data_IF_984038615428
#
_entry.id   IF_984038615428
#
_cell.length_a   1.000
_cell.length_b   1.000
_cell.length_c   1.000
_cell.angle_alpha   90.00
_cell.angle_beta   90.00
_cell.angle_gamma   90.00
#
_symmetry.space_group_name_H-M   'P 1'
#
loop_
_entity.id
_entity.type
_entity.pdbx_description
1 polymer ?
#
# COMPACT_ATOMS: atom_id res chain seq x y z
N UNK A 1 -32.41 8.00 8.27
CA UNK A 1 -31.19 8.81 8.86
C UNK A 1 -31.44 9.60 7.99
N UNK A 2 -31.61 10.01 6.46
CA UNK A 2 -31.21 11.05 5.50
C UNK A 2 -33.10 12.11 5.81
N UNK A 3 -34.11 11.45 6.55
CA UNK A 3 -34.82 11.98 7.03
C UNK A 3 -34.62 13.31 7.89
N UNK A 4 -33.89 13.00 8.80
CA UNK A 4 -33.79 13.62 10.40
C UNK A 4 -33.10 15.39 9.96
N UNK A 5 -32.72 14.85 8.63
CA UNK A 5 -31.76 15.76 8.17
C UNK A 5 -32.46 16.93 7.40
N UNK A 6 -34.32 16.50 6.92
CA UNK A 6 -34.76 17.29 5.94
C UNK A 6 -35.57 18.50 6.38
N UNK A 7 -35.10 18.72 7.36
CA UNK A 7 -35.63 20.09 7.71
C UNK A 7 -34.53 21.40 7.85
N UNK A 8 -33.14 21.07 7.65
CA UNK A 8 -31.88 21.91 8.18
C UNK A 8 -31.63 22.44 7.66
N UNK A 9 -32.32 23.45 6.33
CA UNK A 9 -32.18 24.34 5.76
C UNK A 9 -33.22 25.26 6.06
N UNK A 10 -34.18 25.00 7.18
CA UNK A 10 -35.13 25.91 7.59
C UNK A 10 -34.94 26.56 9.33
N UNK A 11 -34.21 25.92 9.66
CA UNK A 11 -33.38 26.57 10.80
C UNK A 11 -32.15 27.54 10.93
N UNK A 12 -32.49 28.84 12.05
CA UNK A 12 -31.76 29.72 11.79
C UNK A 12 -30.57 29.85 11.77
N UNK A 13 -30.34 28.58 12.58
CA UNK A 13 -28.57 28.00 13.48
C UNK A 13 -27.82 27.14 12.73
N UNK A 14 -26.95 27.38 11.83
CA UNK A 14 -26.07 26.60 10.77
C UNK A 14 -25.50 25.38 11.84
N UNK A 15 -25.55 24.65 13.07
CA UNK A 15 -25.11 23.58 13.42
C UNK A 15 -25.90 22.56 13.22
N UNK A 16 -27.54 22.87 12.67
CA UNK A 16 -27.89 21.08 11.80
C UNK A 16 -27.24 21.16 10.63
N UNK A 17 -26.91 22.31 9.86
CA UNK A 17 -26.11 21.93 8.45
C UNK A 17 -24.72 21.62 8.81
N UNK A 18 -24.12 21.96 9.48
CA UNK A 18 -22.42 21.64 9.52
C UNK A 18 -22.68 20.03 10.25
N UNK A 19 -23.12 19.65 11.06
CA UNK A 19 -24.09 18.09 11.13
C UNK A 19 -24.02 17.05 10.27
N UNK A 20 -24.52 17.96 9.36
CA UNK A 20 -25.10 17.17 8.28
C UNK A 20 -23.88 17.44 7.06
N UNK A 21 -23.25 17.88 7.13
CA UNK A 21 -21.82 18.23 6.01
C UNK A 21 -21.14 17.01 6.89
N UNK A 22 -20.90 16.89 8.05
CA UNK A 22 -20.06 15.82 8.66
C UNK A 22 -20.59 14.81 8.65
N UNK A 23 -21.32 14.68 8.16
CA UNK A 23 -21.98 13.21 8.16
C UNK A 23 -21.70 12.39 6.37
N UNK A 24 -22.27 13.28 5.50
CA UNK A 24 -21.78 13.62 4.57
C UNK A 24 -20.03 12.69 3.94
N UNK A 25 -19.17 13.98 4.35
CA UNK A 25 -17.53 13.93 4.76
C UNK A 25 -17.75 12.22 4.87
N UNK A 26 -18.30 11.80 6.40
CA UNK A 26 -17.56 10.49 7.28
C UNK A 26 -18.26 9.15 6.51
N UNK A 27 -19.42 9.79 5.71
CA UNK A 27 -20.08 8.33 4.91
C UNK A 27 -19.27 8.30 3.50
N UNK A 28 -19.31 8.74 2.95
CA UNK A 28 -17.75 9.49 1.90
C UNK A 28 -17.14 8.51 2.05
N UNK A 29 -16.11 8.48 3.45
CA UNK A 29 -14.91 7.78 3.91
C UNK A 29 -15.70 6.37 3.82
N UNK A 30 -16.52 5.77 3.97
CA UNK A 30 -17.00 4.43 4.51
C UNK A 30 -17.23 4.17 3.42
N UNK A 31 -17.94 4.49 2.00
CA UNK A 31 -18.31 4.50 1.15
C UNK A 31 -16.88 3.84 0.09
N UNK A 32 -16.28 4.90 0.09
CA UNK A 32 -14.57 4.42 -0.40
C UNK A 32 -13.93 3.42 0.30
N UNK A 33 -13.68 3.08 1.65
CA UNK A 33 -13.27 2.20 2.39
C UNK A 33 -14.25 0.66 1.65
N UNK A 34 -15.40 0.72 1.40
CA UNK A 34 -16.33 -0.48 0.86
C UNK A 34 -16.04 -0.30 -0.98
N UNK A 35 -15.11 0.41 -1.47
CA UNK A 35 -14.93 0.29 -2.48
C UNK A 35 -16.37 0.59 -3.47
N UNK A 36 -17.77 1.26 -2.76
CA UNK A 36 -18.95 1.49 -3.53
C UNK A 36 -18.42 3.04 -4.37
N UNK A 37 -17.92 2.97 -5.43
CA UNK A 37 -17.61 4.49 -5.81
C UNK A 37 -18.80 4.95 -6.62
N UNK A 38 -19.97 4.21 -7.10
CA UNK A 38 -20.67 4.60 -7.82
C UNK A 38 -21.33 5.43 -6.81
N UNK A 39 -21.88 4.90 -5.81
CA UNK A 39 -22.54 5.54 -4.41
C UNK A 39 -21.97 7.12 -3.79
N UNK A 40 -20.32 6.84 -3.76
CA UNK A 40 -19.14 7.66 -3.91
C UNK A 40 -19.29 9.04 -4.38
N UNK A 41 -19.19 8.91 -5.99
CA UNK A 41 -19.97 9.53 -7.03
C UNK A 41 -20.87 10.47 -6.51
N UNK A 42 -22.25 10.10 -6.50
CA UNK A 42 -23.25 10.34 -5.98
C UNK A 42 -23.47 11.36 -4.85
N UNK A 43 -22.78 11.09 -3.68
CA UNK A 43 -23.08 11.60 -2.46
C UNK A 43 -21.66 12.64 -2.63
N UNK A 44 -20.86 12.49 -3.24
CA UNK A 44 -19.59 14.15 -3.59
C UNK A 44 -20.64 15.01 -4.53
N UNK A 45 -21.53 14.43 -5.80
CA UNK A 45 -22.60 15.53 -6.10
C UNK A 45 -23.54 16.43 -4.95
N UNK A 46 -23.89 15.18 -3.98
CA UNK A 46 -25.04 15.84 -2.95
C UNK A 46 -24.30 16.84 -2.02
N UNK A 47 -23.19 16.51 -1.25
CA UNK A 47 -22.25 17.35 -0.47
C UNK A 47 -22.53 18.66 -1.32
N UNK A 48 -21.68 18.36 -2.29
CA UNK A 48 -20.90 19.99 -3.39
C UNK A 48 -22.77 20.94 -2.97
N UNK A 49 -23.85 20.61 -3.21
CA UNK A 49 -25.01 20.95 -3.47
C UNK A 49 -25.49 21.58 -1.37
N UNK A 50 -24.93 20.42 -0.92
CA UNK A 50 -25.22 21.05 0.25
C UNK A 50 -24.30 22.42 0.68
N UNK A 51 -23.05 22.21 0.42
CA UNK A 51 -22.09 23.14 0.73
C UNK A 51 -22.55 24.42 0.11
N UNK A 52 -22.93 24.51 -0.69
CA UNK A 52 -23.44 25.37 -1.98
C UNK A 52 -25.04 26.30 -0.93
N UNK A 53 -26.00 24.83 -0.67
CA UNK A 53 -26.98 25.64 0.37
C UNK A 53 -26.59 26.61 1.48
N UNK A 54 -25.37 25.87 2.15
CA UNK A 54 -25.18 26.23 3.81
C UNK A 54 -24.08 27.59 3.60
N UNK A 55 -23.35 27.91 2.01
CA UNK A 55 -22.70 29.19 2.05
C UNK A 55 -23.45 29.67 2.08
N UNK A 56 -24.70 29.80 1.06
CA UNK A 56 -25.75 31.37 0.02
C UNK A 56 -26.71 31.04 1.56
N UNK A 57 -27.15 30.12 2.73
CA UNK A 57 -28.22 30.42 3.51
C UNK A 57 -27.34 31.64 4.95
N UNK A 58 -26.09 31.00 4.99
CA UNK A 58 -25.48 31.50 6.46
C UNK A 58 -24.26 32.18 5.99
N UNK A 59 -24.01 32.60 4.99
CA UNK A 59 -22.11 33.02 4.59
C UNK A 59 -21.35 33.20 5.66
N UNK A 60 -21.39 31.39 6.30
CA UNK A 60 -20.11 31.15 7.26
C UNK A 60 -18.45 31.70 7.14
N UNK A 61 -18.12 31.71 7.98
CA UNK A 61 -16.88 31.90 8.04
C UNK A 61 -15.79 30.50 7.37
N UNK A 62 -16.82 29.52 7.90
CA UNK A 62 -15.62 28.03 7.65
C UNK A 62 -16.04 27.91 6.31
N UNK A 63 -16.67 28.61 5.15
CA UNK A 63 -16.89 28.27 3.58
C UNK A 63 -15.36 27.70 3.05
N UNK A 64 -14.58 28.43 3.54
CA UNK A 64 -13.32 28.11 2.63
C UNK A 64 -12.59 26.88 3.03
N UNK A 65 -12.96 26.25 4.44
CA UNK A 65 -12.82 24.43 4.83
C UNK A 65 -13.45 23.59 4.21
N UNK A 66 -15.03 23.99 4.10
CA UNK A 66 -16.07 23.17 3.40
C UNK A 66 -15.03 23.07 1.95
N UNK A 67 -15.13 24.02 1.28
CA UNK A 67 -14.50 24.51 -0.25
C UNK A 67 -13.49 23.19 -0.56
N UNK A 68 -12.33 23.36 0.69
CA UNK A 68 -11.10 22.37 0.93
C UNK A 68 -11.44 21.03 1.08
N UNK A 69 -12.21 20.75 2.21
CA UNK A 69 -13.12 19.33 2.22
C UNK A 69 -13.59 18.62 0.99
N UNK A 70 -14.32 19.38 0.04
CA UNK A 70 -14.90 18.93 -1.33
C UNK A 70 -13.73 18.76 -2.25
N UNK A 71 -12.94 19.88 -2.23
CA UNK A 71 -11.50 19.73 -3.23
C UNK A 71 -10.52 18.14 -3.18
N UNK A 72 -10.31 17.79 -1.75
CA UNK A 72 -9.46 17.19 -1.15
C UNK A 72 -10.14 15.34 -1.49
N UNK A 73 -11.58 15.55 -1.48
CA UNK A 73 -12.32 14.05 -2.08
C UNK A 73 -12.29 14.24 -3.81
N UNK A 74 -12.52 15.26 -4.29
CA UNK A 74 -12.12 14.98 -5.83
C UNK A 74 -10.80 14.09 -6.54
N UNK A 75 -10.05 15.25 -5.53
CA UNK A 75 -8.55 15.03 -5.88
C UNK A 75 -8.10 13.49 -5.67
N UNK A 76 -8.45 13.00 -3.95
CA UNK A 76 -8.65 11.69 -3.92
C UNK A 76 -8.71 10.89 -4.94
N UNK A 77 -10.56 11.09 -5.47
CA UNK A 77 -11.10 9.99 -6.16
C UNK A 77 -10.31 9.95 -8.01
N UNK A 78 -9.65 11.00 -8.14
CA UNK A 78 -9.18 11.12 -9.33
C UNK A 78 -8.04 10.56 -9.10
N UNK A 79 -7.14 10.55 -8.26
CA UNK A 79 -5.66 10.11 -8.02
C UNK A 79 -5.62 8.46 -7.76
N UNK A 80 -6.62 8.14 -7.33
CA UNK A 80 -7.21 6.79 -6.96
C UNK A 80 -7.37 5.74 -7.89
N UNK A 81 -7.27 6.58 -9.47
CA UNK A 81 -7.55 5.40 -10.87
C UNK A 81 -5.83 5.98 -11.98
N UNK A 82 -4.61 5.72 -11.18
CA UNK A 82 -3.96 5.77 -12.06
C UNK A 82 -3.86 5.21 -13.19
N UNK A 83 -4.70 4.09 -13.38
CA UNK A 83 -5.24 3.08 -14.95
C UNK A 83 -6.48 2.76 -14.85
N UNK A 84 -7.35 3.85 -15.67
CA UNK A 84 -8.59 3.50 -15.82
C UNK A 84 -9.13 2.24 -16.68
N UNK A 85 -9.67 0.72 -16.42
CA UNK A 85 -9.72 0.05 -17.26
C UNK A 85 -11.38 0.40 -17.15
N UNK A 86 -11.48 -0.03 -18.91
CA UNK A 86 -12.68 0.35 -19.13
C UNK A 86 -13.32 -0.99 -20.14
N UNK A 87 -14.82 -0.77 -20.07
CA UNK A 87 -15.89 -2.43 -20.69
C UNK A 87 -15.88 -2.01 -22.05
N UNK A 88 -16.15 -2.97 -23.00
CA UNK A 88 -16.52 -2.87 -24.43
C UNK A 88 -17.15 -1.31 -24.48
N UNK A 89 -18.05 -0.71 -23.62
CA UNK A 89 -18.79 0.75 -23.78
C UNK A 89 -18.08 2.23 -23.73
N UNK A 90 -16.29 1.80 -23.30
CA UNK A 90 -15.95 2.56 -22.55
C UNK A 90 -16.47 3.27 -21.26
N UNK A 91 -17.20 2.68 -20.18
CA UNK A 91 -17.39 2.67 -19.26
C UNK A 91 -16.18 2.18 -18.06
N UNK A 92 -15.72 2.90 -16.91
CA UNK A 92 -15.08 2.56 -15.83
C UNK A 92 -15.60 1.54 -15.55
N UNK A 93 -14.56 0.33 -15.32
CA UNK A 93 -15.02 -0.96 -14.26
C UNK A 93 -14.39 -0.50 -12.92
N UNK A 94 -14.95 -1.23 -11.66
CA UNK A 94 -14.39 -0.71 -10.34
C UNK A 94 -13.46 -1.80 -10.28
N UNK A 95 -12.12 -1.98 -9.96
CA UNK A 95 -11.62 -3.53 -9.56
C UNK A 95 -11.54 -3.36 -8.33
N UNK A 96 -11.70 -4.57 -7.74
CA UNK A 96 -11.08 -5.19 -5.97
C UNK A 96 -9.61 -6.08 -6.25
N UNK A 97 -9.17 -5.03 -5.07
CA UNK A 97 -7.76 -5.79 -5.25
C UNK A 97 -7.32 -6.59 -3.64
N UNK A 98 -8.76 -6.90 -3.10
CA UNK A 98 -8.71 -7.70 -1.44
C UNK A 98 -8.59 -9.13 -1.56
N UNK A 99 -8.17 -9.41 -0.70
CA UNK A 99 -7.70 -11.10 -1.26
C UNK A 99 -9.08 -11.99 -0.74
N UNK A 100 -8.94 -12.57 -2.18
CA UNK A 100 -10.05 -13.72 -2.23
C UNK A 100 -9.37 -14.94 -2.19
N UNK A 101 -10.27 -16.55 -1.87
CA UNK A 101 -9.56 -17.71 -2.50
C UNK A 101 -8.93 -17.41 -3.86
N UNK A 102 -9.34 -16.71 -4.62
CA UNK A 102 -8.99 -16.85 -6.14
C UNK A 102 -7.19 -16.37 -6.32
N UNK A 103 -7.53 -15.39 -5.64
CA UNK A 103 -5.84 -14.38 -5.81
C UNK A 103 -5.10 -14.38 -4.71
N UNK A 104 -5.55 -15.29 -4.01
CA UNK A 104 -4.21 -15.87 -2.55
C UNK A 104 -2.94 -16.47 -3.33
N UNK A 105 -2.15 -16.41 -3.35
CA UNK A 105 -1.06 -16.72 -3.45
C UNK A 105 -0.74 -18.81 -3.19
N UNK A 106 -0.72 -19.49 -4.14
CA UNK A 106 -0.75 -20.50 -3.87
C UNK A 106 0.22 -20.91 -3.07
N UNK A 107 0.01 -22.22 -1.54
CA UNK A 107 1.30 -22.43 -1.00
C UNK A 107 1.41 -23.75 -1.07
N UNK A 108 2.93 -24.15 -1.44
CA UNK A 108 3.04 -26.07 -1.04
C UNK A 108 3.19 -26.04 0.28
N UNK A 109 2.22 -27.55 0.68
CA UNK A 109 2.52 -27.96 2.32
C UNK A 109 3.27 -28.56 2.62
N UNK A 110 3.96 -27.65 3.47
CA UNK A 110 5.43 -27.68 3.94
C UNK A 110 5.16 -28.01 5.55
N UNK A 111 5.77 -28.68 6.16
CA UNK A 111 6.03 -28.66 7.64
C UNK A 111 6.25 -28.00 8.77
N UNK A 112 6.70 -26.21 7.88
CA UNK A 112 7.41 -25.58 8.72
C UNK A 112 5.93 -24.83 9.99
N UNK A 113 6.12 -24.30 10.93
CA UNK A 113 5.60 -23.56 11.92
C UNK A 113 5.39 -22.13 11.18
N UNK A 114 4.18 -21.65 10.58
CA UNK A 114 4.17 -20.47 10.18
C UNK A 114 3.57 -19.80 11.37
N UNK A 115 4.02 -18.40 10.99
CA UNK A 115 3.41 -16.93 11.73
C UNK A 115 2.28 -16.69 10.91
N UNK A 116 0.92 -16.28 11.83
CA UNK A 116 0.14 -15.55 11.50
C UNK A 116 -0.09 -13.90 11.64
N UNK A 117 -0.39 -13.04 10.76
CA UNK A 117 -0.73 -11.58 10.59
C UNK A 117 -1.73 -11.01 11.31
N UNK A 118 -0.97 -11.07 12.43
CA UNK A 118 -2.61 -10.04 13.34
C UNK A 118 -2.38 -8.77 13.76
N UNK A 119 -1.45 -8.02 13.95
CA UNK A 119 -1.63 -7.13 14.34
C UNK A 119 -0.63 -5.93 12.82
N UNK A 120 -1.38 -5.08 12.30
CA UNK A 120 -0.94 -4.16 11.24
C UNK A 120 -0.74 -2.48 11.99
N UNK A 121 0.05 -1.65 11.41
CA UNK A 121 0.34 -0.32 11.63
C UNK A 121 0.56 -0.13 9.94
N UNK A 122 -0.34 1.34 9.42
CA UNK A 122 -0.12 1.75 8.71
C UNK A 122 -0.28 3.04 8.69
N UNK A 123 1.19 3.59 8.20
CA UNK A 123 1.54 5.04 8.41
C UNK A 123 1.64 6.19 7.63
N UNK A 124 0.89 6.79 7.48
CA UNK A 124 1.41 7.25 6.43
C UNK A 124 2.00 9.48 6.79
N UNK A 125 2.99 9.60 6.12
CA UNK A 125 3.30 10.98 6.60
C UNK A 125 4.13 11.69 5.66
N UNK A 126 3.82 10.81 3.94
CA UNK A 126 4.09 11.96 3.06
C UNK A 126 3.54 13.39 2.96
N UNK A 127 4.26 14.34 3.09
CA UNK A 127 3.68 15.76 2.97
C UNK A 127 2.94 16.13 2.01
N UNK A 128 3.13 15.89 0.82
CA UNK A 128 2.56 16.05 -0.20
C UNK A 128 1.13 15.77 -0.87
N UNK A 129 1.46 14.12 -0.06
CA UNK A 129 0.58 13.35 -1.26
C UNK A 129 -1.17 13.37 -0.51
N UNK A 130 -1.83 13.34 -1.59
CA UNK A 130 -3.05 13.15 -1.75
C UNK A 130 -3.90 12.25 -0.75
N UNK A 131 -4.82 13.21 0.25
CA UNK A 131 -5.18 12.43 1.11
C UNK A 131 -7.01 13.12 1.72
N UNK A 132 -7.81 12.14 2.18
CA UNK A 132 -9.11 12.72 2.18
C UNK A 132 -9.06 12.21 3.92
N UNK A 133 -9.75 13.04 4.37
CA UNK A 133 -10.25 12.51 6.31
C UNK A 133 -9.26 11.86 6.62
N UNK A 134 -7.85 12.49 6.92
CA UNK A 134 -6.85 11.84 7.34
C UNK A 134 -6.22 10.37 7.17
N UNK A 135 -6.94 10.27 5.96
CA UNK A 135 -6.33 9.44 4.78
C UNK A 135 -5.69 9.17 3.76
N UNK A 136 -4.16 8.67 3.62
CA UNK A 136 -3.72 8.81 2.05
C UNK A 136 -4.01 8.38 1.38
N UNK A 137 -3.90 8.45 0.07
CA UNK A 137 -3.99 7.43 -0.81
C UNK A 137 -3.10 6.08 -0.76
N UNK A 138 -1.79 6.40 0.30
CA UNK A 138 -0.63 4.79 -0.02
C UNK A 138 -1.54 3.99 1.10
N UNK A 139 -1.96 4.40 2.10
CA UNK A 139 -2.88 4.21 3.09
C UNK A 139 -4.05 4.05 3.16
N UNK A 140 -4.87 4.01 2.06
CA UNK A 140 -5.90 3.26 0.95
C UNK A 140 -5.19 2.22 0.54
N UNK A 141 -4.71 1.92 -0.65
CA UNK A 141 -4.20 1.49 -1.22
C UNK A 141 -3.82 -0.19 -0.21
N UNK A 142 -2.66 0.09 0.76
CA UNK A 142 -2.13 -0.75 1.13
C UNK A 142 -3.56 -0.99 2.63
N UNK A 143 -4.66 -0.35 2.77
CA UNK A 143 -5.96 -1.23 3.71
C UNK A 143 -7.06 -2.46 2.84
N UNK A 144 -6.80 -1.11 1.49
CA UNK A 144 -7.18 -2.56 0.48
C UNK A 144 -6.32 -3.79 0.22
N UNK A 145 -5.63 -3.99 0.15
CA UNK A 145 -4.47 -4.50 0.31
C UNK A 145 -4.46 -6.21 1.37
N UNK A 146 -5.02 -5.22 2.44
CA UNK A 146 -4.74 -5.81 3.97
C UNK A 146 -5.99 -6.69 4.47
N UNK A 147 -6.74 -5.97 3.50
CA UNK A 147 -8.74 -6.62 3.71
C UNK A 147 -8.76 -7.96 2.66
N UNK A 148 -9.55 -9.17 3.75
CA UNK A 148 -10.42 -10.61 2.92
C UNK A 148 -11.81 -9.45 2.22
N UNK A 149 -11.73 -9.89 1.15
CA UNK A 149 -13.51 -9.67 0.55
C UNK A 149 -14.28 -10.43 1.68
N UNK A 150 -15.61 -9.77 1.81
CA UNK A 150 -16.52 -10.28 2.45
C UNK A 150 -17.07 -11.38 1.75
N UNK A 151 -17.16 -12.22 2.58
CA UNK A 151 -17.64 -13.82 1.73
C UNK A 151 -19.30 -13.55 1.29
N UNK A 152 -20.17 -12.56 2.23
CA UNK A 152 -21.73 -12.00 1.02
C UNK A 152 -21.54 -11.29 -0.46
N UNK A 153 -20.35 -11.05 -0.63
CA UNK A 153 -19.78 -10.24 -1.54
C UNK A 153 -19.51 -11.47 -3.06
N UNK A 154 -18.61 -12.72 -2.18
CA UNK A 154 -18.16 -13.44 -3.27
C UNK A 154 -19.34 -14.61 -3.55
N UNK A 155 -20.63 -14.83 -2.54
CA UNK A 155 -21.56 -15.09 -3.03
C UNK A 155 -22.47 -14.13 -4.45
N UNK A 156 -22.38 -13.29 -4.29
CA UNK A 156 -23.05 -12.37 -5.48
C UNK A 156 -22.21 -12.65 -6.66
N UNK A 157 -20.75 -12.26 -6.28
CA UNK A 157 -19.93 -12.22 -8.37
C UNK A 157 -20.17 -13.58 -8.60
N UNK A 158 -20.65 -14.84 -7.57
CA UNK A 158 -20.46 -16.12 -8.61
C UNK A 158 -21.86 -16.45 -9.39
N UNK A 159 -22.84 -15.39 -9.02
CA UNK A 159 -24.00 -15.24 -10.05
C UNK A 159 -24.18 -14.57 -10.93
N UNK A 160 -23.17 -13.54 -11.19
CA UNK A 160 -22.93 -12.59 -11.68
C UNK A 160 -22.32 -12.61 -13.40
N UNK A 161 -21.50 -13.66 -13.09
CA UNK A 161 -21.06 -14.05 -14.40
C UNK A 161 -21.98 -14.84 -15.35
N UNK A 162 -22.54 -13.94 -16.45
CA UNK A 162 -23.10 -14.86 -17.84
C UNK A 162 -22.75 -16.22 -18.17
N UNK A 163 -23.08 -16.98 -18.79
CA UNK A 163 -23.17 -18.30 -18.95
C UNK A 163 -22.18 -19.02 -19.95
N UNK A 164 -20.62 -18.75 -19.90
CA UNK A 164 -20.03 -19.88 -20.31
C UNK A 164 -19.83 -20.88 -19.53
N UNK A 165 -20.20 -21.85 -20.41
CA UNK A 165 -19.87 -23.11 -19.70
C UNK A 165 -18.14 -23.48 -19.66
N UNK A 166 -17.27 -23.15 -18.55
CA UNK A 166 -16.25 -22.97 -18.13
C UNK A 166 -15.53 -23.26 -17.02
N UNK A 167 -15.46 -24.27 -16.31
CA UNK A 167 -14.87 -24.63 -14.80
C UNK A 167 -15.38 -23.37 -13.64
N UNK A 168 -16.53 -24.72 -13.37
CA UNK A 168 -16.32 -24.81 -11.48
C UNK A 168 -15.44 -24.81 -10.96
N UNK A 169 -14.64 -24.11 -10.11
CA UNK A 169 -13.83 -24.92 -8.98
C UNK A 169 -14.76 -25.43 -8.57
N UNK A 170 -13.84 -26.97 -8.30
CA UNK A 170 -14.85 -28.06 -7.45
C UNK A 170 -14.38 -27.42 -6.17
N UNK A 171 -15.80 -27.16 -5.32
CA UNK A 171 -15.31 -27.35 -3.97
C UNK A 171 -15.72 -28.91 -3.63
N UNK A 172 -14.60 -29.63 -3.83
CA UNK A 172 -14.72 -30.96 -3.04
C UNK A 172 -14.81 -31.15 -1.58
N UNK A 173 -15.74 -31.27 -0.76
CA UNK A 173 -15.67 -31.89 0.50
C UNK A 173 -15.03 -30.94 1.59
N UNK A 174 -16.05 -30.49 2.30
CA UNK A 174 -16.36 -30.33 3.71
C UNK A 174 -15.41 -29.69 5.06
N UNK A 175 -14.07 -29.46 4.22
CA UNK A 175 -13.04 -28.45 5.19
C UNK A 175 -14.33 -27.32 5.62
N UNK A 176 -14.50 -26.81 6.59
CA UNK A 176 -15.21 -25.95 7.24
C UNK A 176 -14.08 -25.09 7.04
N UNK A 177 -14.57 -24.19 5.72
CA UNK A 177 -13.28 -22.76 5.73
C UNK A 177 -12.83 -22.04 7.07
N UNK A 178 -12.13 -22.72 7.54
CA UNK A 178 -11.81 -21.79 8.65
C UNK A 178 -11.92 -20.42 8.21
N UNK A 179 -12.89 -19.85 8.72
CA UNK A 179 -13.13 -18.61 9.09
C UNK A 179 -12.09 -17.81 9.03
N UNK A 180 -10.74 -16.88 8.66
CA UNK A 180 -9.07 -16.16 8.82
C UNK A 180 -10.12 -14.94 8.87
N UNK A 181 -9.89 -15.08 10.51
CA UNK A 181 -10.20 -13.16 10.47
C UNK A 181 -9.46 -12.27 9.59
N UNK A 182 -9.73 -10.79 9.45
CA UNK A 182 -9.15 -10.08 9.43
C UNK A 182 -7.62 -9.28 10.52
N UNK A 183 -6.92 -9.24 10.33
CA UNK A 183 -5.64 -8.57 11.20
C UNK A 183 -6.31 -7.55 11.63
N UNK A 184 -6.37 -7.17 12.70
CA UNK A 184 -6.69 -5.32 13.49
C UNK A 184 -5.05 -4.42 12.83
N UNK A 185 -5.82 -3.31 12.62
CA UNK A 185 -5.23 -2.32 11.92
C UNK A 185 -5.46 -1.20 13.00
N UNK A 186 -4.15 -0.52 12.86
CA UNK A 186 -3.99 0.60 13.40
C UNK A 186 -3.90 2.01 12.25
N UNK A 187 -4.69 2.81 12.28
CA UNK A 187 -4.25 4.23 11.30
C UNK A 187 -3.56 5.60 11.63
N UNK A 188 -2.72 5.89 11.28
CA UNK A 188 -1.71 6.61 11.39
C UNK A 188 -1.23 8.06 10.63
N UNK A 189 -2.19 8.65 10.39
CA UNK A 189 -1.45 9.60 9.83
C UNK A 189 -1.00 10.97 9.95
N UNK A 190 0.64 11.11 9.57
CA UNK A 190 1.29 12.02 9.98
C UNK A 190 1.00 12.19 11.70
N UNK A 191 1.80 10.77 12.37
CA UNK A 191 1.77 10.53 13.59
C UNK A 191 2.89 11.15 14.12
N UNK A 192 3.51 11.79 15.25
CA UNK A 192 4.28 12.41 15.93
C UNK A 192 5.05 10.82 16.15
N UNK A 193 6.17 11.03 16.70
CA UNK A 193 7.14 9.69 17.08
C UNK A 193 6.35 9.20 18.07
N UNK A 194 5.89 9.89 18.96
CA UNK A 194 5.73 9.20 20.04
C UNK A 194 4.18 8.72 20.31
N UNK A 195 3.31 9.22 19.22
CA UNK A 195 2.30 8.85 18.87
C UNK A 195 2.96 7.28 18.25
N UNK A 196 3.32 7.26 17.41
CA UNK A 196 3.97 6.28 16.38
C UNK A 196 4.67 5.04 17.18
N UNK A 197 5.59 5.34 17.98
CA UNK A 197 6.23 4.57 19.28
C UNK A 197 5.09 3.76 20.24
N UNK A 198 3.76 5.18 20.56
CA UNK A 198 2.62 4.43 21.50
C UNK A 198 1.97 2.91 20.86
N UNK A 199 1.88 3.32 19.56
CA UNK A 199 0.87 2.44 18.83
C UNK A 199 1.84 0.72 18.86
N UNK A 200 2.97 0.70 18.32
CA UNK A 200 4.49 0.29 18.21
C UNK A 200 3.88 -0.65 19.82
N UNK A 201 4.09 -0.08 20.86
CA UNK A 201 3.99 -0.92 22.18
C UNK A 201 3.04 -1.38 22.02
N UNK A 202 1.91 -0.86 21.64
CA UNK A 202 0.34 -1.40 21.93
C UNK A 202 0.41 -2.62 21.04
N UNK A 203 0.55 -2.54 19.77
CA UNK A 203 0.76 -3.69 18.75
C UNK A 203 1.27 -4.94 19.21
N UNK A 204 2.82 -4.65 19.32
CA UNK A 204 3.07 -5.36 20.02
C UNK A 204 3.14 -6.09 21.52
N UNK A 205 2.06 -5.34 22.43
CA UNK A 205 1.86 -5.83 23.20
C UNK A 205 0.84 -7.07 23.41
N UNK A 206 -0.07 -6.93 22.25
CA UNK A 206 -1.39 -7.63 22.05
C UNK A 206 -1.24 -8.64 21.26
N UNK A 207 0.42 -8.66 20.52
CA UNK A 207 0.18 -9.67 19.36
C UNK A 207 0.50 -11.11 20.58
N UNK A 208 -0.52 -12.27 20.18
CA UNK A 208 -0.90 -13.77 20.90
C UNK A 208 1.08 -14.35 20.12
N UNK A 209 0.85 -15.43 21.01
CA UNK A 209 2.05 -16.74 20.68
C UNK A 209 2.32 -17.09 19.01
N UNK A 210 2.78 -17.05 18.17
CA UNK A 210 2.92 -17.29 16.42
C UNK A 210 2.37 -15.69 15.88
N UNK A 211 1.84 -15.51 16.96
CA UNK A 211 1.76 -13.80 15.71
C UNK A 211 2.68 -12.65 15.09
N UNK A 212 2.58 -11.98 14.03
CA UNK A 212 3.23 -10.88 13.54
C UNK A 212 2.49 -9.92 13.58
N UNK A 213 3.36 -9.13 13.76
CA UNK A 213 2.88 -7.92 13.72
C UNK A 213 3.69 -7.01 12.09
N UNK A 214 2.37 -6.46 11.06
CA UNK A 214 3.63 -5.95 10.02
C UNK A 214 3.36 -4.27 10.56
N UNK A 215 4.59 -3.28 9.62
CA UNK A 215 4.16 -2.43 10.36
C UNK A 215 4.74 -1.60 8.65
N UNK A 216 3.40 -0.74 8.13
CA UNK A 216 4.14 -0.09 6.93
C UNK A 216 4.13 1.07 7.13
N UNK A 217 5.38 1.69 6.46
CA UNK A 217 5.35 3.42 6.71
C UNK A 217 5.45 3.86 5.73
N UNK A 218 4.48 5.07 5.14
CA UNK A 218 5.09 5.19 3.62
C UNK A 218 5.59 6.99 4.16
N UNK A 219 6.20 7.29 3.98
CA UNK A 219 6.93 8.42 4.75
C UNK A 219 8.22 9.21 4.10
N UNK A 220 8.09 10.64 3.98
CA UNK A 220 9.73 11.34 3.51
C UNK A 220 10.89 10.98 4.48
N UNK A 221 11.95 10.90 3.87
CA UNK A 221 12.85 10.53 4.41
C UNK A 221 13.49 11.54 5.23
N UNK A 222 14.16 11.27 6.39
CA UNK A 222 15.11 11.68 6.92
C UNK A 222 16.74 11.58 7.12
N UNK A 223 17.63 12.44 6.33
CA UNK A 223 18.46 12.01 5.92
C UNK A 223 20.10 12.08 6.98
N UNK A 224 20.59 10.82 7.84
CA UNK A 224 21.68 11.02 8.63
C UNK A 224 22.82 11.41 8.25
N UNK A 225 23.73 11.35 8.96
CA UNK A 225 25.26 11.66 8.63
C UNK A 225 26.38 10.69 8.25
N UNK A 226 26.05 10.51 7.07
CA UNK A 226 26.52 8.98 6.13
C UNK A 226 28.66 9.53 5.97
N UNK A 227 28.77 9.99 7.04
CA UNK A 227 30.38 10.32 7.39
C UNK A 227 31.05 9.53 9.09
N UNK A 228 29.76 9.44 9.94
CA UNK A 228 29.47 8.73 11.48
C UNK A 228 28.94 7.25 10.66
N UNK A 229 29.64 6.02 11.40
CA UNK A 229 29.32 4.99 11.33
C UNK A 229 29.75 4.08 12.37
N UNK A 230 29.02 4.74 13.59
CA UNK A 230 29.58 4.09 15.00
C UNK A 230 28.24 3.16 15.02
N UNK A 231 27.28 4.34 14.92
CA UNK A 231 25.60 3.60 15.16
C UNK A 231 25.23 3.50 13.73
N UNK A 232 25.29 2.65 13.39
CA UNK A 232 24.73 2.25 11.82
C UNK A 232 22.86 2.13 11.76
N UNK A 233 22.17 2.34 13.34
CA UNK A 233 20.85 2.28 13.26
C UNK A 233 20.50 3.45 13.63
N UNK A 234 21.16 4.34 13.70
CA UNK A 234 20.93 6.07 13.76
C UNK A 234 21.58 6.63 13.01
N UNK A 235 22.56 6.35 12.55
CA UNK A 235 23.69 7.03 11.66
C UNK A 235 23.21 7.89 10.18
N UNK A 236 22.65 6.67 9.49
CA UNK A 236 22.26 7.13 8.30
C UNK A 236 20.87 7.65 8.33
N UNK A 237 20.19 8.36 9.65
CA UNK A 237 18.47 8.33 9.74
C UNK A 237 17.56 7.52 9.58
N UNK A 238 16.64 7.86 8.94
CA UNK A 238 14.90 7.24 9.40
C UNK A 238 14.45 7.33 8.36
N UNK A 239 13.15 7.88 8.47
CA UNK A 239 11.68 8.44 8.19
C UNK A 239 11.12 9.53 9.18
N UNK A 240 10.74 10.62 8.23
CA UNK A 240 10.41 11.79 9.44
C UNK A 240 9.28 11.36 10.00
N UNK A 241 8.78 11.94 11.29
CA UNK A 241 7.84 11.91 11.68
C UNK A 241 7.29 13.32 11.93
N UNK A 242 5.81 13.54 12.39
CA UNK A 242 5.46 14.82 12.77
C UNK A 242 5.25 15.80 13.74
N UNK A 243 5.99 16.74 13.54
CA UNK A 243 6.20 18.12 14.55
C UNK A 243 4.97 18.86 14.89
N UNK A 244 4.15 17.72 15.84
CA UNK A 244 2.95 18.86 15.91
C UNK A 244 3.13 20.52 16.63
N UNK A 245 4.10 20.92 16.89
CA UNK A 245 4.70 22.22 17.64
C UNK A 245 4.94 23.07 17.11
N UNK A 246 5.46 22.70 15.56
CA UNK A 246 5.92 23.76 14.44
C UNK A 246 5.78 23.89 13.06
N UNK A 247 4.44 25.00 13.16
CA UNK A 247 3.87 25.35 11.61
C UNK A 247 4.88 25.93 10.85
N UNK A 248 5.38 25.52 10.00
CA UNK A 248 6.16 25.77 8.70
C UNK A 248 7.91 26.02 8.93
N UNK A 249 7.76 24.81 9.75
CA UNK A 249 9.85 24.36 9.57
C UNK A 249 9.73 24.02 8.68
N UNK A 250 9.60 23.28 7.80
CA UNK A 250 10.30 22.40 6.70
C UNK A 250 10.95 23.16 5.94
N UNK A 251 11.05 23.82 6.27
CA UNK A 251 12.30 24.43 4.85
C UNK A 251 13.44 25.07 5.91
N UNK A 252 13.62 25.15 7.60
CA UNK A 252 14.40 25.31 8.22
C UNK A 252 15.24 24.47 9.10
N UNK A 253 15.97 23.67 8.24
CA UNK A 253 17.07 23.09 8.40
C UNK A 253 18.38 24.35 9.27
N UNK A 254 17.91 24.81 10.48
CA UNK A 254 18.48 25.48 11.28
C UNK A 254 19.71 24.12 11.45
N UNK A 255 21.05 25.23 11.60
CA UNK A 255 22.03 23.60 11.50
C UNK A 255 22.37 23.03 13.06
N UNK A 256 21.24 22.34 13.14
CA UNK A 256 21.61 21.58 14.37
C UNK A 256 22.43 21.15 14.45
N UNK A 257 23.65 21.22 15.84
CA UNK A 257 24.81 20.45 15.94
C UNK A 257 24.65 18.97 15.39
N UNK A 258 25.92 18.69 14.62
CA UNK A 258 26.23 17.46 14.06
C UNK A 258 25.94 16.06 14.92
N UNK A 259 26.53 16.22 15.85
CA UNK A 259 26.07 15.17 16.86
C UNK A 259 24.36 14.66 17.40
N UNK A 260 23.90 15.54 17.29
CA UNK A 260 22.30 15.49 18.01
C UNK A 260 21.47 14.74 16.66
N UNK A 261 21.07 13.86 16.66
CA UNK A 261 20.17 12.82 16.05
C UNK A 261 19.00 13.51 15.75
N UNK A 262 17.98 13.36 14.70
CA UNK A 262 16.61 13.95 14.54
C UNK A 262 15.40 13.46 15.38
N UNK A 263 15.44 14.41 16.23
CA UNK A 263 13.74 13.85 17.33
C UNK A 263 12.91 13.52 16.71
N UNK A 264 12.88 14.13 15.72
CA UNK A 264 10.96 14.02 14.73
C UNK A 264 11.38 13.04 13.69
N UNK A 265 12.10 12.05 13.76
CA UNK A 265 12.70 10.70 12.72
C UNK A 265 12.19 9.26 13.81
N UNK A 266 11.98 8.63 12.75
CA UNK A 266 11.90 7.15 13.29
C UNK A 266 12.90 6.11 12.64
N UNK A 267 13.83 5.92 12.86
CA UNK A 267 15.52 5.33 13.15
C UNK A 267 15.14 4.01 13.25
N UNK A 268 15.65 3.22 12.49
CA UNK A 268 16.26 1.71 12.32
C UNK A 268 16.50 0.88 13.75
N UNK A 269 17.21 1.99 14.86
CA UNK A 269 17.49 1.49 15.74
C UNK A 269 15.84 1.62 16.86
N UNK A 270 15.41 2.84 16.66
CA UNK A 270 13.80 2.43 17.44
C UNK A 270 13.36 1.53 17.87
N UNK A 271 13.58 0.74 16.27
CA UNK A 271 12.58 -0.06 16.21
C UNK A 271 12.75 -1.88 16.74
N UNK A 272 14.26 -1.60 17.67
CA UNK A 272 14.84 -2.68 18.28
C UNK A 272 13.94 -3.33 19.40
N UNK A 273 13.24 -2.48 20.29
CA UNK A 273 12.13 -3.26 21.30
C UNK A 273 11.34 -4.18 20.70
N UNK A 274 10.83 -3.29 19.72
CA UNK A 274 9.59 -4.52 19.08
C UNK A 274 10.27 -5.68 18.10
N UNK A 275 11.48 -5.65 18.03
CA UNK A 275 12.31 -6.93 17.15
C UNK A 275 12.13 -7.93 18.02
N UNK A 276 11.56 -8.06 19.62
CA UNK A 276 11.48 -9.24 20.35
C UNK A 276 10.03 -10.11 20.30
N UNK A 277 9.49 -9.69 19.02
CA UNK A 277 8.38 -10.54 18.54
C UNK A 277 8.56 -10.33 17.00
N UNK A 278 7.62 -11.43 16.62
CA UNK A 278 7.88 -11.92 14.48
C UNK A 278 7.30 -10.17 14.34
N UNK A 279 8.58 -9.06 13.49
CA UNK A 279 8.16 -8.08 13.14
C UNK A 279 7.81 -8.02 11.32
N UNK A 280 7.38 -7.76 10.82
CA UNK A 280 7.37 -7.73 8.90
C UNK A 280 7.80 -5.83 8.96
N UNK A 281 8.50 -5.41 8.30
CA UNK A 281 8.53 -3.79 8.47
C UNK A 281 8.47 -3.97 6.20
N UNK A 282 7.45 -2.40 6.14
CA UNK A 282 7.66 -1.97 4.90
C UNK A 282 7.62 -0.86 4.79
N UNK A 283 9.42 -0.17 4.56
CA UNK A 283 9.15 1.22 4.45
C UNK A 283 9.48 1.94 2.82
N UNK A 284 8.33 2.69 2.34
CA UNK A 284 8.33 3.25 1.24
C UNK A 284 8.26 4.85 1.42
N UNK A 285 9.73 4.87 1.44
CA UNK A 285 10.51 6.36 1.46
C UNK A 285 11.78 6.23 0.86
N UNK A 286 12.29 7.40 -0.05
CA UNK A 286 13.41 7.82 -0.44
C UNK A 286 14.46 7.82 0.26
N UNK A 287 14.66 7.35 1.69
CA UNK A 287 15.57 7.20 2.62
C UNK A 287 15.16 5.15 3.40
N UNK A 288 14.38 4.91 2.82
CA UNK A 288 14.08 3.54 3.35
C UNK A 288 15.48 2.36 3.36
N UNK A 289 16.47 2.85 2.76
CA UNK A 289 17.79 2.14 2.87
C UNK A 289 18.55 2.32 4.65
N UNK A 290 17.94 3.17 4.70
CA UNK A 290 18.15 2.81 6.09
C UNK A 290 17.92 2.19 7.16
N UNK A 291 16.96 1.59 6.45
CA UNK A 291 16.41 0.19 7.57
C UNK A 291 16.57 -1.22 6.73
N UNK A 292 18.37 -1.10 6.13
CA UNK A 292 18.50 -2.15 5.18
C UNK A 292 19.97 -3.03 6.38
N UNK A 293 20.54 -1.42 7.32
CA UNK A 293 21.51 -2.37 8.05
C UNK A 293 21.44 -2.16 9.77
N UNK A 294 20.24 -2.93 10.26
CA UNK A 294 20.53 -3.03 11.71
C UNK A 294 20.34 -4.30 12.26
N UNK A 295 21.09 -4.79 13.11
CA UNK A 295 20.82 -6.07 13.76
C UNK A 295 20.16 -6.13 14.19
N UNK A 296 19.13 -7.97 13.88
CA UNK A 296 18.44 -8.76 14.81
C UNK A 296 18.61 -9.15 15.73
N UNK A 297 18.34 -8.20 17.42
CA UNK A 297 19.25 -8.60 18.60
C UNK A 297 18.65 -9.67 19.27
N UNK A 298 17.04 -10.11 18.85
CA UNK A 298 16.79 -10.70 19.75
C UNK A 298 16.63 -12.55 18.77
N UNK A 299 16.54 -12.22 18.01
CA UNK A 299 16.66 -13.78 17.22
C UNK A 299 15.09 -13.72 16.78
N UNK A 300 14.53 -13.27 17.01
CA UNK A 300 12.54 -13.49 16.37
C UNK A 300 12.63 -12.91 15.19
N UNK A 301 11.76 -13.54 14.70
CA UNK A 301 11.72 -13.62 12.69
C UNK A 301 11.59 -12.05 12.53
N UNK A 302 12.39 -11.14 11.65
CA UNK A 302 12.33 -9.84 11.23
C UNK A 302 12.78 -9.80 9.24
N UNK A 303 11.99 -9.12 8.98
CA UNK A 303 12.18 -8.90 7.60
C UNK A 303 11.39 -7.36 6.97
N UNK A 304 12.24 -7.06 6.08
CA UNK A 304 12.27 -5.54 5.56
C UNK A 304 11.52 -5.67 4.07
N UNK A 305 10.72 -5.23 3.90
CA UNK A 305 10.57 -4.63 2.01
C UNK A 305 10.85 -3.08 2.00
N UNK A 306 11.98 -2.69 1.48
CA UNK A 306 12.14 -1.28 1.02
C UNK A 306 12.01 -0.93 -0.23
N UNK A 307 11.25 0.45 -0.39
CA UNK A 307 11.29 1.08 -1.90
C UNK A 307 12.42 1.27 -2.22
N UNK A 308 12.49 1.93 -3.43
CA UNK A 308 13.08 2.45 -4.47
C UNK A 308 13.70 3.79 -3.54
N UNK A 309 14.93 4.36 -3.41
CA UNK A 309 15.12 5.52 -2.87
C UNK A 309 15.00 6.63 -3.99
N UNK A 310 14.84 6.08 -5.59
CA UNK A 310 14.77 6.89 -6.63
C UNK A 310 14.10 6.35 -7.42
N UNK A 311 12.47 7.66 -8.33
CA UNK A 311 12.08 7.19 -9.37
C UNK A 311 12.49 7.74 -10.58
N UNK A 312 12.48 7.85 -12.13
CA UNK A 312 13.18 7.98 -12.72
C UNK A 312 12.46 9.74 -12.99
N UNK A 313 13.16 10.76 -13.33
CA UNK A 313 12.71 12.36 -13.46
C UNK A 313 11.33 12.15 -14.16
N UNK A 314 10.91 11.94 -14.72
CA UNK A 314 9.85 11.86 -15.98
C UNK A 314 8.47 11.28 -15.07
N UNK A 315 8.72 10.25 -13.74
CA UNK A 315 7.93 10.34 -12.79
C UNK A 315 8.17 11.18 -11.22
N UNK A 316 9.01 11.91 -10.97
CA UNK A 316 9.00 13.01 -9.97
C UNK A 316 7.63 13.65 -9.50
N UNK A 317 6.87 14.24 -10.93
CA UNK A 317 5.75 15.37 -10.51
C UNK A 317 4.93 14.49 -9.78
N UNK A 318 4.38 12.88 -10.19
CA UNK A 318 3.30 12.20 -10.08
C UNK A 318 3.71 11.63 -7.99
N UNK A 319 4.24 11.93 -7.54
CA UNK A 319 4.24 11.49 -6.64
C UNK A 319 3.35 12.44 -4.94
N UNK A 320 2.67 12.77 -5.86
CA UNK A 320 1.54 13.37 -4.63
C UNK A 320 0.42 12.38 -5.22
N UNK A 321 0.56 11.51 -5.72
CA UNK A 321 -0.59 10.36 -6.77
C UNK A 321 -0.37 8.83 -5.74
N UNK A 322 0.54 9.01 -4.82
CA UNK A 322 0.75 7.75 -3.92
C UNK A 322 1.90 7.20 -4.28
N UNK A 323 2.56 6.30 -3.66
CA UNK A 323 4.60 5.91 -3.93
C UNK A 323 4.18 4.60 -5.28
N UNK A 324 5.16 5.10 -6.13
CA UNK A 324 5.55 4.07 -6.68
C UNK A 324 5.48 2.14 -6.22
N UNK A 325 5.99 2.33 -5.24
CA UNK A 325 6.24 0.80 -4.60
C UNK A 325 5.08 0.08 -3.97
N UNK A 326 4.39 1.00 -3.20
CA UNK A 326 3.29 0.94 -2.77
C UNK A 326 2.12 0.45 -3.70
N UNK A 327 2.34 1.03 -5.05
CA UNK A 327 1.21 0.77 -5.90
C UNK A 327 1.20 -0.78 -6.62
N UNK A 328 2.52 -1.12 -6.64
CA UNK A 328 2.96 -2.26 -7.29
C UNK A 328 3.07 -3.79 -5.93
N UNK A 329 2.74 -3.26 -4.72
CA UNK A 329 2.31 -3.87 -3.55
C UNK A 329 0.83 -3.82 -3.62
N UNK A 330 0.04 -2.95 -4.17
CA UNK A 330 -1.16 -3.20 -3.92
C UNK A 330 -1.11 -3.72 -5.17
N UNK A 331 -1.22 -3.08 -6.76
CA UNK A 331 -1.68 -4.72 -7.71
C UNK A 331 -0.27 -3.98 -8.64
N UNK A 332 0.65 -5.43 -8.46
CA UNK A 332 1.44 -5.49 -9.74
C UNK A 332 1.39 -4.98 -11.25
N UNK A 333 -0.17 -5.19 -11.73
CA UNK A 333 -0.24 -4.95 -13.05
C UNK A 333 -0.77 -3.28 -13.09
N UNK A 334 -0.90 -2.48 -12.13
CA UNK A 334 -1.52 -1.45 -12.29
C UNK A 334 -0.26 -0.46 -12.48
N UNK A 335 1.10 -1.11 -11.19
CA UNK A 335 2.42 -0.77 -11.35
C UNK A 335 3.14 -0.84 -12.50
N UNK A 336 3.05 -2.01 -12.94
CA UNK A 336 3.00 -1.93 -14.40
C UNK A 336 2.89 -1.61 -15.46
N UNK A 337 1.83 -1.15 -15.79
CA UNK A 337 0.85 0.09 -16.80
C UNK A 337 1.57 1.44 -16.22
N UNK A 338 1.90 1.81 -15.20
CA UNK A 338 2.03 3.24 -14.34
C UNK A 338 3.44 3.77 -15.08
N UNK A 339 4.25 2.35 -14.52
CA UNK A 339 5.84 2.80 -15.19
C UNK A 339 5.99 2.25 -16.77
N UNK A 340 4.42 2.28 -17.39
CA UNK A 340 4.77 2.01 -18.94
C UNK A 340 4.02 3.16 -19.50
N UNK A 341 3.45 3.82 -18.74
CA UNK A 341 2.79 5.16 -19.44
C UNK A 341 1.04 5.18 -19.65
N UNK A 342 0.46 3.55 -19.42
CA UNK A 342 -0.04 2.99 -19.68
C UNK A 342 -1.34 3.56 -18.70
N UNK A 343 -2.69 4.48 -19.02
CA UNK A 343 -3.51 4.98 -18.61
C UNK A 343 -4.39 4.77 -18.86
N UNK A 344 -5.09 4.29 -19.51
CA UNK A 344 -6.42 3.55 -19.91
C UNK A 344 -6.10 1.87 -20.44
N UNK A 345 -6.90 1.20 -20.19
CA UNK A 345 -6.61 -0.18 -21.01
C UNK A 345 -8.05 -0.95 -20.88
N UNK A 346 -8.65 -1.63 -21.86
CA UNK A 346 -10.04 -2.45 -22.17
C UNK A 346 -9.89 -3.90 -21.47
N UNK A 347 -10.71 -4.15 -20.79
CA UNK A 347 -10.74 -5.37 -19.87
C UNK A 347 -10.56 -6.38 -20.25
N UNK A 348 -10.55 -6.75 -21.20
CA UNK A 348 -10.17 -7.98 -22.26
C UNK A 348 -8.75 -8.07 -22.51
N UNK A 349 -8.02 -7.09 -22.08
CA UNK A 349 -6.71 -6.55 -22.16
C UNK A 349 -5.86 -6.38 -21.06
N UNK A 350 -6.71 -6.18 -20.09
CA UNK A 350 -6.46 -6.00 -18.81
C UNK A 350 -6.46 -7.43 -17.93
N UNK A 351 -7.56 -8.10 -18.66
CA UNK A 351 -7.67 -9.82 -18.08
C UNK A 351 -7.09 -10.95 -17.99
N UNK A 352 -6.56 -10.23 -19.75
CA UNK A 352 -5.11 -11.05 -20.17
C UNK A 352 -3.99 -11.03 -19.37
N UNK A 353 -3.51 -9.66 -19.27
CA UNK A 353 -2.44 -9.31 -18.58
C UNK A 353 -2.30 -10.17 -17.28
N UNK A 354 -3.22 -10.04 -16.46
CA UNK A 354 -3.40 -10.63 -15.06
C UNK A 354 -3.45 -11.77 -15.12
N UNK A 355 -3.95 -12.85 -15.95
CA UNK A 355 -3.72 -14.12 -15.95
C UNK A 355 -1.86 -14.45 -16.18
N UNK A 356 -1.31 -13.69 -16.58
CA UNK A 356 0.53 -13.54 -16.43
C UNK A 356 0.85 -13.24 -15.25
N UNK A 357 0.04 -12.02 -14.80
CA UNK A 357 0.43 -11.74 -13.17
C UNK A 357 0.14 -13.02 -12.68
N UNK A 358 -0.88 -14.07 -12.37
CA UNK A 358 -1.72 -14.67 -11.99
C UNK A 358 -0.14 -16.31 -11.87
N UNK A 359 -0.07 -16.37 -13.06
CA UNK A 359 1.32 -17.43 -13.61
C UNK A 359 2.36 -16.86 -12.97
N UNK A 360 3.11 -15.55 -12.83
CA UNK A 360 3.93 -15.50 -12.06
C UNK A 360 4.28 -15.28 -10.29
N UNK A 361 2.51 -15.25 -9.59
CA UNK A 361 2.66 -15.43 -8.48
C UNK A 361 2.63 -16.78 -8.03
N UNK A 362 2.13 -18.13 -8.97
CA UNK A 362 2.45 -19.57 -8.50
C UNK A 362 4.24 -19.92 -9.42
N UNK A 363 4.48 -19.28 -9.89
CA UNK A 363 6.10 -19.48 -10.44
C UNK A 363 6.70 -19.29 -9.28
N UNK A 364 6.95 -18.10 -8.52
CA UNK A 364 7.29 -16.98 -7.80
C UNK A 364 7.48 -18.01 -6.62
N UNK A 365 6.03 -18.21 -6.31
CA UNK A 365 5.93 -19.43 -5.22
C UNK A 365 6.70 -20.31 -5.26
N UNK A 366 6.76 -21.27 -6.49
CA UNK A 366 7.38 -22.11 -6.26
C UNK A 366 9.05 -22.18 -6.66
N UNK A 367 9.70 -21.32 -6.96
CA UNK A 367 10.91 -20.68 -6.62
C UNK A 367 11.64 -20.16 -5.53
N UNK A 368 10.39 -19.57 -5.22
CA UNK A 368 10.49 -18.87 -3.05
C UNK A 368 10.80 -20.18 -2.43
N UNK A 369 9.55 -21.13 -2.53
CA UNK A 369 9.42 -22.62 -1.55
C UNK A 369 10.84 -23.47 -1.60
N UNK A 370 11.85 -23.24 -2.82
CA UNK A 370 12.61 -24.28 -3.34
C UNK A 370 14.00 -23.52 -3.09
N UNK A 371 14.16 -22.08 -2.69
CA UNK A 371 15.09 -21.60 -2.34
C UNK A 371 15.51 -22.13 -0.86
N UNK A 372 17.14 -22.32 -0.86
CA UNK A 372 17.75 -23.18 -0.14
C UNK A 372 18.76 -22.10 0.89
N UNK A 373 18.95 -21.23 0.45
CA UNK A 373 19.44 -19.54 0.69
C UNK A 373 18.70 -18.80 1.52
N UNK A 374 17.59 -19.19 1.29
CA UNK A 374 16.92 -18.39 1.85
C UNK A 374 16.44 -17.86 3.62
N UNK A 375 16.69 -16.64 3.75
CA UNK A 375 16.25 -16.48 4.98
C UNK A 375 15.25 -17.23 6.00
N UNK A 376 15.41 -18.06 6.62
CA UNK A 376 14.53 -18.31 7.74
C UNK A 376 13.40 -17.51 8.39
N UNK A 377 13.45 -16.16 8.53
CA UNK A 377 12.41 -15.23 9.09
C UNK A 377 11.67 -15.12 7.54
N UNK A 378 11.99 -14.94 6.62
CA UNK A 378 10.69 -15.15 5.15
C UNK A 378 9.79 -16.52 5.44
N UNK A 379 10.79 -17.34 5.31
CA UNK A 379 9.76 -18.77 5.63
C UNK A 379 8.81 -19.12 6.43
N UNK A 380 8.80 -17.96 7.51
CA UNK A 380 8.01 -18.25 8.62
C UNK A 380 6.82 -17.32 8.65
N UNK A 381 7.10 -15.84 8.09
CA UNK A 381 5.73 -15.14 7.14
C UNK A 381 5.53 -15.56 6.55
N UNK A 382 6.04 -16.96 5.28
CA UNK A 382 5.05 -17.13 4.26
C UNK A 382 4.18 -17.73 3.76
N UNK A 383 3.89 -18.43 5.67
CA UNK A 383 2.82 -19.14 5.78
C UNK A 383 1.96 -18.15 5.41
N UNK A 384 1.03 -16.75 6.21
CA UNK A 384 0.27 -16.09 6.22
C UNK A 384 0.13 -15.41 4.88
N UNK A 385 -0.92 -15.59 4.42
CA UNK A 385 -1.60 -15.17 3.32
C UNK A 385 -1.14 -13.58 2.74
N UNK A 386 -1.46 -13.32 3.69
CA UNK A 386 -1.30 -11.32 3.33
C UNK A 386 0.37 -11.19 3.23
N UNK A 387 1.11 -12.01 3.95
CA UNK A 387 2.90 -11.59 3.85
C UNK A 387 3.51 -12.40 2.54
N UNK A 388 2.89 -13.20 2.27
CA UNK A 388 3.26 -13.77 1.21
C UNK A 388 2.62 -13.63 0.09
N UNK A 389 1.46 -12.51 -0.36
CA UNK A 389 1.10 -11.99 -1.18
C UNK A 389 2.01 -10.81 -1.33
N UNK A 390 2.10 -9.61 -0.02
CA UNK A 390 3.46 -8.85 -0.43
C UNK A 390 4.69 -9.27 -0.80
N UNK A 391 4.65 -10.61 -0.63
CA UNK A 391 6.38 -10.82 -0.79
C UNK A 391 6.80 -11.57 -2.24
N UNK A 392 5.75 -12.03 -3.09
CA UNK A 392 5.86 -12.00 -4.30
C UNK A 392 5.44 -10.73 -5.22
N UNK A 393 4.48 -9.93 -4.34
CA UNK A 393 4.10 -8.89 -5.61
C UNK A 393 5.91 -7.89 -5.33
N UNK A 394 6.20 -7.84 -3.97
CA UNK A 394 7.47 -7.48 -4.30
C UNK A 394 8.92 -7.67 -5.60
N UNK A 395 9.12 -9.55 -5.34
CA UNK A 395 9.34 -9.54 -6.37
C UNK A 395 9.53 -9.58 -7.93
N UNK A 396 7.61 -9.35 -7.97
CA UNK A 396 7.27 -8.49 -9.62
C UNK A 396 7.65 -7.29 -9.41
N UNK A 397 7.82 -6.50 -8.60
CA UNK A 397 8.23 -4.87 -8.66
C UNK A 397 9.54 -4.93 -8.89
N UNK A 398 10.40 -6.03 -7.59
CA UNK A 398 11.90 -5.62 -8.23
C UNK A 398 12.36 -6.22 -10.08
N UNK A 399 11.42 -7.60 -10.57
CA UNK A 399 12.04 -7.54 -11.59
C UNK A 399 11.89 -6.86 -12.39
N UNK A 400 10.31 -6.41 -12.38
CA UNK A 400 9.42 -4.56 -13.54
C UNK A 400 10.75 -3.82 -13.18
N UNK A 401 11.24 -3.17 -12.68
CA UNK A 401 11.78 -1.96 -12.48
C UNK A 401 13.37 -2.36 -12.66
N UNK A 402 14.27 -3.46 -12.72
CA UNK A 402 15.78 -3.91 -12.79
C UNK A 402 15.49 -3.87 -14.58
N UNK A 403 13.92 -4.79 -15.19
CA UNK A 403 14.20 -5.07 -16.74
C UNK A 403 14.08 -3.60 -17.64
N UNK A 404 13.17 -2.37 -16.82
CA UNK A 404 13.03 -1.67 -17.34
C UNK A 404 13.88 -0.46 -18.11
N UNK A 405 14.04 -0.03 -18.84
CA UNK A 405 15.31 0.60 -19.35
C UNK A 405 15.71 1.84 -18.36
N UNK A 406 13.63 2.47 -17.72
CA UNK A 406 14.06 3.65 -17.41
C UNK A 406 14.47 3.70 -15.72
N UNK A 407 14.72 2.47 -15.71
CA UNK A 407 15.25 2.71 -14.05
C UNK A 407 16.89 2.15 -14.07
N UNK A 408 17.58 2.94 -13.88
CA UNK A 408 19.03 2.45 -14.16
C UNK A 408 20.01 3.03 -12.44
N UNK A 409 20.44 1.43 -12.23
CA UNK A 409 21.50 1.43 -10.75
C UNK A 409 20.28 1.22 -9.70
N UNK A 410 20.98 0.74 -8.49
CA UNK A 410 20.85 0.14 -7.36
C UNK A 410 19.75 0.89 -6.62
N UNK A 411 19.59 2.61 -6.08
CA UNK A 411 18.91 3.52 -6.40
C UNK A 411 17.32 3.46 -6.57
N UNK A 412 17.21 3.05 -7.57
CA UNK A 412 16.03 2.66 -8.58
C UNK A 412 15.16 1.53 -8.21
N UNK A 413 16.27 0.46 -7.90
CA UNK A 413 15.58 -0.71 -7.18
C UNK A 413 15.26 -0.68 -5.74
N UNK A 414 13.76 -1.94 -5.21
CA UNK A 414 13.75 -2.20 -3.72
C UNK A 414 14.24 -3.04 -3.27
N UNK A 415 14.65 -3.15 -2.31
CA UNK A 415 16.07 -4.56 -1.57
C UNK A 415 15.11 -4.82 -0.01
N UNK A 416 15.71 -5.50 0.34
CA UNK A 416 15.06 -6.49 1.09
C UNK A 416 16.29 -6.71 2.90
N UNK A 417 15.64 -6.70 3.86
CA UNK A 417 16.36 -7.53 4.72
C UNK A 417 15.46 -8.03 5.25
N UNK A 418 16.33 -9.45 5.59
CA UNK A 418 17.78 -9.87 5.28
C UNK A 418 17.28 -10.23 3.45
N UNK A 419 18.61 -9.83 2.70
CA UNK A 419 18.60 -10.15 1.36
C UNK A 419 18.13 -11.28 1.08
N UNK A 420 17.10 -11.26 -0.36
CA UNK A 420 17.01 -12.47 -0.77
C UNK A 420 17.99 -12.53 -1.84
N UNK A 421 17.98 -14.56 -1.69
CA UNK A 421 18.89 -14.80 -2.67
C UNK A 421 18.27 -14.68 -4.03
N UNK A 422 19.35 -13.77 -4.54
CA UNK A 422 19.52 -13.16 -6.07
C UNK A 422 19.27 -14.57 -7.21
N UNK A 423 20.47 -15.21 -7.24
CA UNK A 423 20.48 -15.99 -7.89
C UNK A 423 19.33 -17.56 -8.37
N UNK A 424 19.13 -17.46 -6.85
CA UNK A 424 18.04 -18.39 -6.61
C UNK A 424 16.55 -18.31 -6.87
N UNK A 425 16.49 -16.55 -6.85
CA UNK A 425 14.94 -16.44 -6.47
C UNK A 425 14.88 -15.14 -8.23
N UNK A 426 15.69 -14.05 -8.07
CA UNK A 426 15.53 -12.65 -8.39
C UNK A 426 15.78 -12.86 -9.66
N UNK A 427 17.23 -13.75 -10.37
CA UNK A 427 17.63 -13.98 -11.62
C UNK A 427 17.04 -14.96 -12.09
N UNK A 428 16.27 -15.64 -11.85
CA UNK A 428 15.24 -16.75 -12.52
C UNK A 428 14.63 -16.28 -14.07
N UNK A 429 15.34 -17.15 -14.88
CA UNK A 429 14.45 -16.68 -16.18
C UNK A 429 13.42 -16.78 -16.65
N UNK A 430 12.36 -17.78 -15.86
CA UNK A 430 10.94 -18.02 -15.48
C UNK A 430 10.16 -16.63 -15.34
N UNK A 431 10.51 -16.37 -14.37
CA UNK A 431 9.91 -14.94 -13.60
C UNK A 431 10.25 -13.73 -14.47
N UNK A 432 11.17 -13.63 -15.41
CA UNK A 432 11.73 -12.41 -16.42
C UNK A 432 10.60 -12.83 -17.77
N UNK A 433 11.03 -13.93 -18.15
CA UNK A 433 9.88 -14.25 -19.15
C UNK A 433 8.15 -14.21 -18.69
N UNK A 434 7.62 -14.27 -17.39
CA UNK A 434 6.62 -13.52 -17.29
C UNK A 434 6.28 -11.82 -17.49
N UNK A 435 7.06 -11.84 -17.07
CA UNK A 435 7.17 -10.22 -16.87
C UNK A 435 7.32 -9.30 -18.20
N UNK A 436 8.01 -10.13 -18.99
CA UNK A 436 7.94 -9.80 -20.78
C UNK A 436 7.16 -10.34 -21.46
N UNK A 437 6.18 -11.78 -20.95
CA UNK A 437 5.20 -11.64 -21.30
C UNK A 437 3.73 -10.64 -21.45
N UNK A 438 3.96 -10.14 -20.16
CA UNK A 438 2.72 -8.72 -19.81
C UNK A 438 3.24 -7.54 -20.82
N UNK A 439 4.70 -7.43 -20.63
CA UNK A 439 5.22 -6.00 -21.59
C UNK A 439 4.85 -6.38 -23.36
N UNK A 440 4.50 -7.71 -23.58
CA UNK A 440 4.60 -7.98 -25.05
C UNK A 440 2.85 -7.84 -25.04
N UNK A 441 2.19 -8.24 -24.19
CA UNK A 441 0.84 -8.45 -24.75
C UNK A 441 0.29 -7.09 -24.69
N UNK A 442 0.74 -6.00 -24.00
CA UNK A 442 0.72 -4.70 -23.90
C UNK A 442 1.15 -4.04 -24.90
N UNK A 443 2.15 -4.34 -25.85
CA UNK A 443 2.92 -4.01 -26.72
C UNK A 443 3.86 -2.61 -26.13
N UNK A 444 4.48 -2.49 -25.16
CA UNK A 444 5.51 -1.85 -24.27
C UNK A 444 6.66 -2.84 -24.52
N UNK A 445 7.24 -3.65 -25.07
CA UNK A 445 8.29 -4.74 -25.04
C UNK A 445 9.56 -3.79 -25.52
N UNK A 446 9.89 -2.54 -25.90
CA UNK A 446 10.61 -1.57 -26.33
C UNK A 446 11.19 -1.05 -25.27
N UNK A 447 10.52 -0.81 -24.02
CA UNK A 447 10.81 -0.30 -22.18
C UNK A 447 11.76 -0.75 -22.09
N UNK A 448 11.66 -2.68 -22.43
CA UNK A 448 12.38 -3.21 -21.32
C UNK A 448 13.74 -3.89 -22.17
N UNK A 449 14.71 -4.41 -21.40
CA UNK A 449 15.84 -5.10 -21.93
C UNK A 449 16.52 -5.83 -20.89
N UNK A 450 17.09 -6.70 -21.55
CA UNK A 450 17.65 -7.92 -20.79
C UNK A 450 18.68 -7.55 -19.71
N UNK A 451 18.86 -8.59 -18.16
CA UNK A 451 19.49 -7.96 -17.62
C UNK A 451 20.87 -7.79 -17.44
N UNK A 452 21.26 -8.34 -18.54
CA UNK A 452 22.60 -8.78 -18.74
C UNK A 452 23.15 -7.05 -20.01
N UNK A 453 22.46 -6.30 -19.79
CA UNK A 453 22.42 -5.17 -20.34
C UNK A 453 22.31 -3.91 -19.33
N UNK A 454 21.81 -3.85 -18.12
CA UNK A 454 21.62 -3.44 -17.41
C UNK A 454 22.39 -2.95 -15.96
N UNK A 455 23.85 -3.89 -16.02
CA UNK A 455 24.76 -4.23 -15.10
C UNK A 455 25.89 -3.02 -15.28
#
# INVERSE_FOLDING_TARGET
MRAYYSKANKEERPDLMVKKLRYYARFIVVCLLLKKMKLVRDLVRELAKQIEDYTQIYEPEDQLEWSLVLGEIKAFIEADVPVNVVDVDSSPIVLSHRLTPLNTPPMEQGSSVYLTLQEILIVGNCYEQVKFSELTLDMFRMLQTLEREPQEDLSNQLYDQSPAPGNKPGFENGDKINKRDNPHKYLLYKPTFSQLYTFLASGFKELPPGGAMLVYVSADGSLGNMKETEDVAFDFGGVVTNNKREGDAFNNRTKRPAHIKEMHCLHPGDVYPFTRKPLFLIIDSDNSTAFQNFPNLFGQPMACLLSPENVPATMQDQHQKGNLFTMFLHSPLMGFCYVCSIVDIPIALWDKCQGHIEKFMAEASKVFSRSRSLDHAFMQFYGDDFLRLLMLRFIFCWITLRLHRGFKGPSYYPTTQPPLPEDEILHQASLHRLVMDVASTLEVRGLFGDLTEVD
#
